data_IF_541903818314
#
_entry.id   IF_541903818314
#
_cell.length_a   1.000
_cell.length_b   1.000
_cell.length_c   1.000
_cell.angle_alpha   90.00
_cell.angle_beta   90.00
_cell.angle_gamma   90.00
#
_symmetry.space_group_name_H-M   'P 1'
#
loop_
_entity.id
_entity.type
_entity.pdbx_description
1 polymer ?
#
# COMPACT_ATOMS: atom_id res chain seq x y z
N UNK A 1 17.60 39.48 -6.36
CA UNK A 1 16.96 37.86 -5.87
C UNK A 1 17.58 36.79 -6.95
N UNK A 2 18.10 36.04 -5.97
CA UNK A 2 18.98 34.47 -6.59
C UNK A 2 18.29 33.52 -6.53
N UNK A 3 18.33 32.88 -8.08
CA UNK A 3 17.87 31.79 -8.04
C UNK A 3 18.49 30.50 -7.52
N UNK A 4 18.33 29.90 -6.65
CA UNK A 4 18.36 28.58 -6.20
C UNK A 4 17.67 27.30 -7.00
N UNK A 5 18.84 26.37 -7.22
CA UNK A 5 18.88 25.27 -7.93
C UNK A 5 18.49 24.17 -7.01
N UNK A 6 17.27 23.26 -7.42
CA UNK A 6 17.04 22.39 -6.82
C UNK A 6 17.59 21.30 -6.15
N UNK A 7 18.90 21.29 -6.70
CA UNK A 7 19.97 20.34 -7.02
C UNK A 7 19.66 19.02 -6.48
N UNK A 8 20.73 18.19 -5.42
CA UNK A 8 20.30 16.61 -5.80
C UNK A 8 19.12 16.31 -5.05
N UNK A 9 18.50 16.84 -4.21
CA UNK A 9 17.40 16.39 -3.52
C UNK A 9 15.99 16.06 -4.41
N UNK A 10 16.28 16.52 -5.50
CA UNK A 10 14.69 16.07 -6.33
C UNK A 10 15.18 14.40 -6.92
N UNK A 11 16.92 14.20 -6.85
CA UNK A 11 16.73 12.60 -7.10
C UNK A 11 16.48 11.63 -6.09
N UNK A 12 16.76 12.43 -4.72
CA UNK A 12 16.68 11.70 -3.73
C UNK A 12 15.36 10.98 -3.40
N UNK A 13 14.14 11.98 -3.46
CA UNK A 13 12.94 12.07 -3.63
C UNK A 13 12.90 10.81 -4.55
N UNK A 14 13.23 10.86 -5.65
CA UNK A 14 12.93 9.62 -6.71
C UNK A 14 13.02 8.66 -6.17
N UNK A 15 14.40 8.49 -5.62
CA UNK A 15 15.01 6.98 -5.47
C UNK A 15 14.21 6.24 -4.42
N UNK A 16 14.06 7.10 -3.34
CA UNK A 16 13.12 6.83 -2.20
C UNK A 16 12.14 6.52 -2.76
N UNK A 17 11.30 7.24 -3.58
CA UNK A 17 9.93 6.52 -4.27
C UNK A 17 9.69 5.73 -4.90
N UNK A 18 11.41 5.16 -5.63
CA UNK A 18 11.36 3.85 -6.66
C UNK A 18 11.62 2.96 -5.79
N UNK A 19 12.56 3.00 -4.38
CA UNK A 19 12.54 2.04 -3.92
C UNK A 19 11.25 0.90 -3.28
N UNK A 20 10.40 1.66 -2.54
CA UNK A 20 8.93 1.43 -2.50
C UNK A 20 8.23 0.37 -3.40
N UNK A 21 8.67 1.18 -4.75
CA UNK A 21 7.85 -0.02 -5.94
C UNK A 21 8.48 -0.66 -6.13
N UNK A 22 9.91 -1.58 -6.33
CA UNK A 22 10.66 -2.15 -7.01
C UNK A 22 10.08 -3.23 -6.74
N UNK A 23 9.10 -3.86 -6.17
CA UNK A 23 8.65 -5.12 -6.87
C UNK A 23 7.19 -4.97 -7.48
N UNK A 24 6.76 -3.65 -7.85
CA UNK A 24 5.91 -3.52 -8.53
C UNK A 24 5.69 -3.74 -10.15
N UNK A 25 4.58 -4.63 -10.97
CA UNK A 25 5.27 -5.08 -12.44
C UNK A 25 4.60 -4.16 -13.86
N UNK A 26 5.53 -4.00 -14.20
CA UNK A 26 5.30 -3.12 -15.21
C UNK A 26 5.74 -1.37 -15.24
N UNK A 27 5.17 -0.86 -16.11
CA UNK A 27 5.31 0.62 -15.53
C UNK A 27 5.12 1.21 -14.35
N UNK A 28 4.66 0.25 -13.32
CA UNK A 28 4.62 0.90 -12.00
C UNK A 28 5.71 0.85 -11.15
N UNK A 29 7.02 0.34 -12.14
CA UNK A 29 8.01 0.33 -11.29
C UNK A 29 9.11 1.40 -11.54
N UNK A 30 8.81 1.72 -13.03
CA UNK A 30 9.61 2.36 -14.25
C UNK A 30 9.38 3.79 -14.07
N UNK A 31 8.04 3.73 -14.05
CA UNK A 31 7.72 5.98 -14.26
C UNK A 31 7.18 6.81 -13.31
N UNK A 32 8.40 7.30 -12.77
CA UNK A 32 7.94 8.40 -11.84
C UNK A 32 6.57 8.85 -11.27
N UNK A 33 5.91 9.21 -12.34
CA UNK A 33 4.43 9.48 -12.59
C UNK A 33 3.18 8.36 -11.88
N UNK A 34 3.65 7.22 -12.32
CA UNK A 34 2.74 6.27 -12.23
C UNK A 34 3.25 5.86 -10.50
N UNK A 35 4.59 5.83 -10.28
CA UNK A 35 5.01 5.69 -8.93
C UNK A 35 4.33 6.26 -8.11
N UNK A 36 4.17 7.71 -7.98
CA UNK A 36 3.35 8.24 -7.27
C UNK A 36 2.42 7.97 -7.20
N UNK A 37 1.24 7.92 -8.16
CA UNK A 37 0.35 7.37 -8.19
C UNK A 37 -0.59 5.99 -7.73
N UNK A 38 0.58 4.87 -7.60
CA UNK A 38 0.96 4.07 -7.01
C UNK A 38 0.96 3.94 -5.65
N UNK A 39 1.54 4.66 -5.34
CA UNK A 39 2.39 4.98 -3.85
C UNK A 39 0.88 5.13 -2.99
N UNK A 40 0.16 6.03 -3.58
CA UNK A 40 -0.82 6.89 -2.88
C UNK A 40 -1.95 5.38 -2.91
N UNK A 41 -2.23 4.80 -3.45
CA UNK A 41 -2.90 3.67 -3.95
C UNK A 41 -2.96 2.36 -3.28
N UNK A 42 -1.96 2.19 -2.90
CA UNK A 42 -0.68 1.03 -1.86
C UNK A 42 -1.04 1.57 -0.57
N UNK A 43 -1.07 2.97 -0.34
CA UNK A 43 -1.23 3.48 1.11
C UNK A 43 -2.56 3.88 1.85
N UNK A 44 -3.42 3.91 0.73
CA UNK A 44 -4.93 4.01 0.87
C UNK A 44 -5.70 2.49 0.98
N UNK A 45 -5.17 1.38 0.44
CA UNK A 45 -5.53 0.35 0.38
C UNK A 45 -4.93 -0.11 1.64
N UNK A 46 -3.65 -0.19 2.21
CA UNK A 46 -3.08 -0.56 3.42
C UNK A 46 -4.18 -0.53 4.85
N UNK A 47 -4.24 1.06 4.57
CA UNK A 47 -5.64 1.36 5.39
C UNK A 47 -6.53 0.89 5.70
N UNK A 48 -7.56 0.61 5.18
CA UNK A 48 -8.55 0.18 4.85
C UNK A 48 -8.48 -1.34 4.57
N UNK A 49 -7.09 -1.96 4.90
CA UNK A 49 -7.50 -3.81 4.85
C UNK A 49 -6.89 -3.84 6.40
N UNK A 50 -6.42 -2.86 7.30
CA UNK A 50 -6.35 -2.99 8.74
C UNK A 50 -7.63 -3.51 9.26
N UNK A 51 -8.69 -2.17 8.83
CA UNK A 51 -10.34 -2.36 9.52
C UNK A 51 -10.52 -3.68 8.70
N UNK A 52 -10.08 -3.91 7.47
CA UNK A 52 -10.81 -5.40 7.17
C UNK A 52 -10.57 -6.48 7.69
N UNK A 53 -8.90 -6.70 8.16
CA UNK A 53 -8.71 -7.58 9.18
C UNK A 53 -9.22 -8.16 10.31
N UNK A 54 -9.44 -6.90 11.01
CA UNK A 54 -9.92 -7.45 12.54
C UNK A 54 -11.29 -7.93 12.38
N UNK A 55 -12.07 -7.17 11.41
CA UNK A 55 -13.36 -7.95 11.03
C UNK A 55 -13.44 -9.36 10.22
N UNK A 56 -12.09 -9.46 9.51
CA UNK A 56 -12.75 -11.09 9.12
C UNK A 56 -12.00 -12.09 10.23
N UNK A 57 -11.35 -11.50 10.98
CA UNK A 57 -11.03 -12.56 11.93
C UNK A 57 -12.20 -12.77 13.35
N UNK A 58 -13.00 -11.39 13.62
CA UNK A 58 -14.17 -11.83 14.10
C UNK A 58 -15.41 -13.02 13.35
N UNK A 59 -14.97 -12.51 11.72
CA UNK A 59 -16.36 -13.43 11.19
C UNK A 59 -15.68 -15.16 10.95
N UNK A 60 -14.58 -15.43 11.57
CA UNK A 60 -13.90 -16.57 11.54
C UNK A 60 -14.20 -17.37 12.39
N UNK A 61 -14.23 -16.67 13.74
CA UNK A 61 -14.65 -17.15 14.92
C UNK A 61 -15.84 -17.08 14.73
N UNK A 62 -16.43 -16.78 14.29
CA UNK A 62 -18.28 -16.88 14.18
C UNK A 62 -18.60 -18.25 13.35
N UNK A 63 -17.71 -18.26 12.43
CA UNK A 63 -18.11 -19.06 11.73
C UNK A 63 -17.83 -20.33 12.39
N UNK A 64 -16.74 -20.33 12.87
CA UNK A 64 -16.29 -21.60 13.44
C UNK A 64 -17.14 -22.07 14.84
N UNK A 65 -17.88 -21.30 15.24
CA UNK A 65 -18.31 -21.64 16.52
C UNK A 65 -19.95 -21.60 16.12
N UNK A 66 -20.52 -21.63 15.00
CA UNK A 66 -21.12 -22.16 14.34
C UNK A 66 -21.02 -23.46 13.94
N UNK A 67 -20.09 -23.51 12.90
CA UNK A 67 -19.92 -25.33 12.81
C UNK A 67 -20.10 -25.94 14.08
N UNK A 68 -19.72 -26.11 15.08
CA UNK A 68 -19.42 -26.67 16.24
C UNK A 68 -20.98 -26.69 17.13
N UNK A 69 -21.93 -25.65 16.59
CA UNK A 69 -22.95 -26.06 17.11
C UNK A 69 -24.55 -26.17 16.29
N UNK A 70 -23.95 -26.65 14.74
CA UNK A 70 -24.77 -26.82 13.79
C UNK A 70 -25.41 -28.53 14.60
N UNK A 71 -26.82 -28.85 14.79
CA UNK A 71 -27.51 -29.85 15.16
C UNK A 71 -27.12 -31.10 13.73
N UNK A 72 -26.79 -32.48 13.71
CA UNK A 72 -26.28 -33.47 12.63
C UNK A 72 -28.11 -33.75 11.98
#
# INVERSE_FOLDING_TARGET
>A
MTRVKRGSIARKRRTEMSLFTSSFRGAHSKLIRTISQQKIKALVSAHRDGDRKKKGFSQFVDQSNKRNNCPK
#
